data_IF_649484209398
#
_entry.id   IF_649484209398
#
_cell.length_a   1.000
_cell.length_b   1.000
_cell.length_c   1.000
_cell.angle_alpha   90.00
_cell.angle_beta   90.00
_cell.angle_gamma   90.00
#
_symmetry.space_group_name_H-M   'P 1'
#
loop_
_entity.id
_entity.type
_entity.pdbx_description
1 polymer ?
#
# COMPACT_ATOMS: atom_id res chain seq x y z
N UNK A 1 -8.14 -0.91 -21.18
CA UNK A 1 -9.11 -1.08 -20.60
C UNK A 1 -9.63 0.30 -20.22
N UNK A 2 -11.27 0.49 -20.37
CA UNK A 2 -11.81 1.90 -19.61
C UNK A 2 -12.13 1.25 -18.41
N UNK A 3 -11.39 2.39 -17.22
CA UNK A 3 -12.09 2.65 -16.10
C UNK A 3 -13.00 3.24 -16.08
N UNK A 4 -14.10 2.60 -15.08
CA UNK A 4 -15.15 3.42 -14.71
C UNK A 4 -15.30 4.50 -13.85
N UNK A 5 -14.33 5.46 -13.65
CA UNK A 5 -13.84 6.17 -12.58
C UNK A 5 -15.16 7.08 -12.24
N UNK A 6 -15.78 7.94 -13.13
CA UNK A 6 -17.20 8.25 -12.37
C UNK A 6 -17.75 7.33 -11.22
N UNK A 7 -17.34 6.45 -11.68
CA UNK A 7 -18.41 5.34 -10.96
C UNK A 7 -17.67 5.09 -9.72
N UNK A 8 -16.35 4.40 -9.87
CA UNK A 8 -15.69 4.31 -8.64
C UNK A 8 -15.52 5.60 -7.58
N UNK A 9 -15.50 7.03 -7.92
CA UNK A 9 -15.61 8.02 -7.30
C UNK A 9 -16.46 8.30 -7.02
N UNK A 10 -18.03 8.05 -7.52
CA UNK A 10 -19.14 8.46 -6.70
C UNK A 10 -19.83 8.07 -5.67
N UNK A 11 -20.23 9.06 -4.68
CA UNK A 11 -21.18 8.78 -3.39
C UNK A 11 -22.06 7.82 -3.80
N UNK A 12 -22.80 7.23 -4.14
CA UNK A 12 -23.48 6.06 -4.37
C UNK A 12 -23.00 4.82 -4.62
N UNK A 13 -21.89 4.67 -5.33
CA UNK A 13 -20.55 3.38 -5.05
C UNK A 13 -20.29 3.10 -3.56
N UNK A 14 -19.85 4.42 -3.14
CA UNK A 14 -19.03 4.45 -1.80
C UNK A 14 -20.10 3.59 -0.83
N UNK A 15 -21.42 4.37 -1.36
CA UNK A 15 -22.33 4.23 -0.19
C UNK A 15 -23.07 2.60 -0.37
N UNK A 16 -22.80 2.12 -1.60
CA UNK A 16 -23.15 0.59 -2.04
C UNK A 16 -22.19 -0.57 -1.64
N UNK A 17 -20.87 -0.11 -1.23
CA UNK A 17 -19.80 -0.30 -1.29
C UNK A 17 -19.69 -0.96 0.47
N UNK A 18 -20.24 0.40 1.78
CA UNK A 18 -20.16 0.48 2.79
C UNK A 18 -21.50 -0.04 3.44
N UNK A 19 -22.71 -0.69 2.83
CA UNK A 19 -23.50 -1.66 2.78
C UNK A 19 -23.47 -2.66 2.57
N UNK A 20 -22.09 -3.44 2.64
CA UNK A 20 -21.44 -4.79 2.27
C UNK A 20 -20.54 -4.71 3.14
N UNK A 21 -20.54 -3.82 3.96
CA UNK A 21 -19.00 -4.04 5.46
C UNK A 21 -20.50 -4.60 6.46
N UNK A 22 -19.99 -5.63 7.16
CA UNK A 22 -20.44 -6.31 7.93
C UNK A 22 -19.28 -6.01 9.54
N UNK A 23 -20.61 -5.52 10.68
CA UNK A 23 -19.77 -5.02 11.87
C UNK A 23 -19.43 -6.05 12.40
N UNK A 24 -19.72 -7.29 12.29
CA UNK A 24 -19.85 -8.54 13.05
C UNK A 24 -19.54 -10.00 12.71
N UNK A 25 -19.21 -9.30 11.99
CA UNK A 25 -18.69 -10.45 10.82
C UNK A 25 -16.98 -10.01 9.46
N UNK A 26 -16.03 -10.89 10.03
CA UNK A 26 -14.71 -10.43 8.26
C UNK A 26 -15.24 -11.09 7.32
N UNK A 27 -15.16 -10.96 5.66
CA UNK A 27 -14.99 -11.06 4.74
C UNK A 27 -14.21 -12.45 4.57
N UNK A 28 -15.11 -13.53 4.26
CA UNK A 28 -13.79 -14.70 4.21
C UNK A 28 -13.25 -15.08 2.88
N UNK A 29 -13.64 -14.30 1.89
CA UNK A 29 -13.16 -14.40 0.66
C UNK A 29 -12.62 -12.70 -0.26
N UNK A 30 -12.29 -12.70 -0.74
CA UNK A 30 -11.79 -11.05 -1.54
C UNK A 30 -13.48 -10.40 -2.04
N UNK A 31 -14.11 -9.30 -1.38
CA UNK A 31 -15.38 -8.49 -1.57
C UNK A 31 -15.05 -9.08 -3.06
N UNK A 32 -16.73 -9.20 -3.43
CA UNK A 32 -16.83 -8.87 -4.93
C UNK A 32 -16.69 -7.77 -5.50
N UNK A 33 -16.13 -7.23 -6.81
CA UNK A 33 -15.87 -6.11 -7.66
C UNK A 33 -17.04 -5.68 -8.27
N UNK A 34 -17.20 -4.26 -7.29
CA UNK A 34 -18.81 -4.04 -7.72
C UNK A 34 -18.92 -3.41 -9.17
N UNK A 35 -18.31 -2.94 -9.52
CA UNK A 35 -17.84 -2.07 -10.73
C UNK A 35 -18.17 -2.66 -12.24
N UNK A 36 -16.80 -3.82 -12.14
CA UNK A 36 -16.82 -4.89 -13.46
C UNK A 36 -17.18 -6.06 -13.39
N UNK A 37 -18.24 -6.27 -14.00
CA UNK A 37 -18.61 -7.63 -14.45
C UNK A 37 -17.65 -9.04 -15.19
N UNK A 38 -17.57 -9.88 -14.61
CA UNK A 38 -16.48 -11.06 -15.21
C UNK A 38 -15.13 -11.04 -14.67
N UNK A 39 -14.71 -10.49 -13.64
CA UNK A 39 -13.88 -10.50 -13.21
C UNK A 39 -13.73 -11.88 -12.26
N UNK A 40 -12.44 -12.57 -12.89
CA UNK A 40 -12.16 -14.19 -12.36
C UNK A 40 -12.05 -13.75 -11.04
N UNK A 41 -12.12 -15.26 -10.35
CA UNK A 41 -12.20 -14.99 -8.46
C UNK A 41 -10.58 -15.67 -8.65
N UNK A 42 -10.04 -15.44 -7.69
CA UNK A 42 -8.63 -15.41 -7.42
C UNK A 42 -9.04 -17.10 -6.63
N UNK A 43 -8.04 -18.03 -6.81
CA UNK A 43 -7.90 -19.14 -6.32
C UNK A 43 -7.05 -19.07 -4.62
N UNK A 44 -7.80 -19.52 -3.52
CA UNK A 44 -6.46 -19.77 -2.34
C UNK A 44 -5.36 -20.39 -2.77
N UNK A 45 -4.38 -19.52 -2.01
CA UNK A 45 -3.22 -20.12 -2.05
C UNK A 45 -3.03 -20.79 -0.59
N UNK A 46 -1.96 -21.32 -0.23
CA UNK A 46 -1.48 -22.07 1.17
C UNK A 46 0.61 -20.92 1.16
N UNK A 47 0.48 -20.94 2.80
CA UNK A 47 2.08 -20.42 2.94
C UNK A 47 1.48 -19.14 3.68
N UNK A 48 3.10 -18.25 3.37
CA UNK A 48 3.27 -16.82 3.95
C UNK A 48 3.08 -15.89 3.14
N UNK A 49 2.48 -14.60 2.97
CA UNK A 49 2.63 -13.43 2.50
C UNK A 49 4.18 -13.21 1.98
N UNK A 50 4.32 -13.52 0.72
CA UNK A 50 5.25 -12.68 -0.18
C UNK A 50 5.19 -11.34 0.26
N UNK A 51 7.20 -10.65 0.43
CA UNK A 51 6.97 -9.50 0.09
C UNK A 51 7.88 -8.60 -0.32
N UNK A 52 8.20 -8.29 -1.49
CA UNK A 52 9.49 -8.10 -2.11
C UNK A 52 10.00 -7.16 -1.27
N UNK A 53 11.41 -7.45 -1.44
CA UNK A 53 12.48 -6.66 -1.00
C UNK A 53 12.73 -5.35 -1.37
N UNK A 54 12.51 -5.14 -2.65
CA UNK A 54 13.36 -3.87 -3.73
C UNK A 54 12.17 -2.86 -3.69
N UNK A 55 11.71 -1.85 -2.92
CA UNK A 55 11.39 -0.27 -2.90
C UNK A 55 12.28 0.40 -1.52
N UNK A 56 12.21 1.72 -2.37
CA UNK A 56 12.63 2.52 -2.00
C UNK A 56 11.64 3.95 -2.36
N UNK A 57 12.01 4.98 -1.03
CA UNK A 57 10.90 6.14 -0.98
C UNK A 57 11.81 7.47 -0.56
N UNK A 58 11.44 8.55 -0.93
CA UNK A 58 11.62 9.75 -0.97
C UNK A 58 10.74 10.79 -1.21
N UNK A 59 10.64 11.74 -0.32
CA UNK A 59 9.92 13.23 -1.20
C UNK A 59 10.65 14.46 -0.27
N UNK A 60 10.93 15.59 -0.61
CA UNK A 60 11.28 16.70 -0.55
C UNK A 60 10.30 17.91 -0.33
N UNK A 61 10.35 18.72 0.43
CA UNK A 61 9.87 20.24 -0.01
C UNK A 61 10.86 21.02 -0.07
N UNK A 62 10.63 22.38 -0.83
CA UNK A 62 11.72 23.50 -0.98
C UNK A 62 10.58 25.19 0.27
N UNK A 63 11.73 26.17 -0.12
CA UNK A 63 11.16 26.87 0.74
C UNK A 63 10.02 27.68 0.01
N UNK A 64 9.97 27.55 -1.57
CA UNK A 64 8.79 27.81 -2.42
C UNK A 64 7.68 26.96 -2.54
N UNK A 65 7.57 26.13 -1.42
CA UNK A 65 6.31 25.28 -1.56
C UNK A 65 6.11 24.10 -2.77
N UNK A 66 7.47 24.43 -3.36
CA UNK A 66 7.62 22.92 -4.39
C UNK A 66 7.62 21.93 -3.02
N UNK A 67 6.74 20.50 -3.82
CA UNK A 67 6.80 19.38 -3.24
C UNK A 67 7.12 18.24 -4.25
N UNK A 68 7.83 17.40 -3.80
CA UNK A 68 8.17 15.63 -4.66
C UNK A 68 7.53 14.31 -4.28
N UNK A 69 7.17 13.61 -4.52
CA UNK A 69 7.27 12.02 -4.01
C UNK A 69 7.56 11.02 -5.03
N UNK A 70 8.44 10.53 -4.32
CA UNK A 70 8.87 9.49 -5.60
C UNK A 70 8.64 7.87 -4.62
N UNK A 71 8.82 7.06 -5.33
CA UNK A 71 8.71 5.56 -4.85
C UNK A 71 9.86 4.99 -6.11
N UNK A 72 11.00 4.89 -6.14
CA UNK A 72 11.47 4.31 -7.14
C UNK A 72 11.60 2.76 -6.48
N UNK A 73 11.04 1.59 -7.28
CA UNK A 73 11.55 0.64 -6.96
C UNK A 73 11.56 -0.72 -8.75
N UNK A 74 12.63 -1.09 -8.46
CA UNK A 74 12.89 -2.20 -9.27
C UNK A 74 13.09 -3.50 -8.89
N UNK A 75 12.72 -4.26 -9.11
CA UNK A 75 13.07 -5.78 -8.66
C UNK A 75 13.77 -6.53 -9.41
N UNK A 76 14.99 -5.97 -9.38
CA UNK A 76 16.05 -6.67 -10.30
C UNK A 76 16.77 -7.76 -9.33
N UNK A 77 17.00 -7.93 -8.73
CA UNK A 77 17.43 -9.01 -7.78
C UNK A 77 17.67 -10.27 -7.99
N UNK A 78 16.57 -11.19 -8.36
CA UNK A 78 16.61 -11.91 -9.20
C UNK A 78 16.68 -12.15 -10.32
N UNK A 79 17.14 -10.84 -11.61
CA UNK A 79 16.88 -11.15 -12.67
C UNK A 79 18.46 -11.42 -13.12
N UNK A 80 18.95 -12.13 -14.42
CA UNK A 80 20.48 -12.43 -14.39
C UNK A 80 20.50 -10.61 -15.35
N UNK A 81 21.78 -10.08 -15.55
CA UNK A 81 22.82 -9.20 -16.70
C UNK A 81 22.31 -9.73 -17.88
N UNK A 82 21.50 -8.79 -18.69
CA UNK A 82 22.04 -9.00 -19.85
C UNK A 82 23.68 -9.23 -20.13
N UNK A 83 24.40 -10.12 -20.95
CA UNK A 83 25.70 -10.23 -21.24
C UNK A 83 26.03 -9.07 -22.37
N UNK A 84 27.03 -8.46 -22.01
CA UNK A 84 27.57 -7.39 -22.82
C UNK A 84 27.35 -6.05 -22.61
N UNK A 85 26.29 -5.97 -21.56
CA UNK A 85 25.62 -4.58 -21.97
C UNK A 85 25.90 -3.47 -20.24
N UNK A 86 25.82 -4.39 -19.49
CA UNK A 86 25.69 -4.34 -17.87
C UNK A 86 24.26 -3.81 -17.46
N UNK A 87 23.22 -3.93 -18.01
CA UNK A 87 21.70 -3.82 -17.90
C UNK A 87 21.46 -5.05 -17.30
N UNK A 88 20.64 -4.65 -16.09
CA UNK A 88 19.77 -6.10 -15.83
C UNK A 88 18.29 -5.57 -15.64
N UNK A 89 17.50 -6.35 -16.40
CA UNK A 89 15.95 -6.13 -17.07
C UNK A 89 14.85 -6.60 -15.45
N UNK A 90 13.97 -5.18 -15.42
CA UNK A 90 13.47 -5.62 -14.42
C UNK A 90 12.47 -6.77 -14.31
N UNK A 91 11.76 -7.13 -13.08
CA UNK A 91 10.93 -8.06 -13.06
C UNK A 91 9.50 -8.16 -12.79
N UNK A 92 9.43 -6.60 -13.01
CA UNK A 92 8.11 -5.77 -13.04
C UNK A 92 7.11 -6.47 -13.90
N UNK A 93 7.27 -7.14 -15.21
CA UNK A 93 6.34 -8.03 -15.70
C UNK A 93 5.36 -9.32 -15.43
N UNK A 94 6.30 -9.45 -13.86
CA UNK A 94 5.30 -10.41 -13.06
C UNK A 94 4.47 -9.87 -12.48
N UNK A 95 3.81 -8.54 -12.38
CA UNK A 95 2.81 -7.62 -12.34
C UNK A 95 1.90 -8.06 -13.13
N UNK A 96 2.10 -8.42 -14.52
CA UNK A 96 1.40 -9.55 -15.31
C UNK A 96 0.52 -10.12 -15.07
N UNK A 97 -0.86 -10.72 -15.50
CA UNK A 97 -0.97 -12.07 -15.88
C UNK A 97 -1.19 -12.86 -16.55
N UNK A 98 -1.03 -13.79 -16.42
CA UNK A 98 -0.63 -14.51 -18.16
C UNK A 98 -1.78 -15.21 -18.64
N UNK A 99 -2.74 -14.64 -18.09
CA UNK A 99 -4.28 -15.47 -18.39
C UNK A 99 -4.98 -14.19 -19.34
N UNK A 100 -5.01 -14.33 -20.87
CA UNK A 100 -5.70 -13.47 -21.58
C UNK A 100 -6.66 -12.32 -21.20
N UNK A 101 -7.65 -13.26 -20.37
CA UNK A 101 -9.00 -12.38 -20.21
C UNK A 101 -8.79 -11.71 -18.74
N UNK A 102 -8.04 -11.88 -17.90
CA UNK A 102 -7.60 -11.24 -16.90
C UNK A 102 -7.16 -9.64 -17.35
N UNK A 103 -7.25 -8.25 -16.47
CA UNK A 103 -7.86 -6.87 -16.81
C UNK A 103 -5.95 -6.67 -17.16
N UNK A 104 -5.18 -7.59 -16.27
CA UNK A 104 -3.63 -7.01 -15.71
C UNK A 104 -3.28 -7.71 -16.82
N UNK A 105 -3.93 -8.61 -17.65
CA UNK A 105 -2.77 -9.54 -18.68
C UNK A 105 -1.72 -8.75 -19.81
N UNK A 106 -0.64 -9.17 -19.31
CA UNK A 106 0.73 -8.74 -20.10
C UNK A 106 -0.67 -8.75 -22.14
N UNK A 107 0.25 -7.64 -22.74
CA UNK A 107 -0.65 -7.39 -23.80
C UNK A 107 0.48 -6.28 -24.60
N UNK A 108 0.49 -6.32 -26.22
CA UNK A 108 1.63 -5.40 -26.62
C UNK A 108 0.74 -3.91 -26.37
N UNK A 109 2.08 -2.84 -26.27
CA UNK A 109 1.74 -1.24 -25.81
C UNK A 109 0.84 -1.54 -24.50
N UNK A 110 0.56 -1.89 -23.77
CA UNK A 110 -0.24 -1.98 -22.88
C UNK A 110 1.23 -1.85 -21.87
N UNK A 111 0.34 -0.76 -20.40
CA UNK A 111 1.20 -0.42 -19.43
C UNK A 111 1.09 -1.00 -18.51
N UNK A 112 1.86 -1.89 -17.51
CA UNK A 112 1.39 -2.76 -16.55
C UNK A 112 1.03 -2.49 -15.17
N UNK A 113 0.23 -2.95 -14.43
CA UNK A 113 0.07 -2.61 -13.21
C UNK A 113 1.49 -2.22 -12.43
N UNK A 114 1.76 -1.33 -11.44
CA UNK A 114 2.50 -1.23 -10.33
C UNK A 114 2.43 -1.09 -9.31
N UNK A 115 3.06 -1.46 -7.89
CA UNK A 115 2.71 -1.36 -6.97
C UNK A 115 3.01 0.22 -6.44
N UNK A 116 4.46 0.69 -7.18
CA UNK A 116 4.74 2.18 -6.77
C UNK A 116 3.68 2.89 -6.30
N UNK A 117 3.47 3.63 -5.23
CA UNK A 117 2.22 4.51 -4.77
C UNK A 117 3.19 5.94 -4.42
N UNK A 118 3.82 6.58 -4.83
CA UNK A 118 3.87 8.32 -4.40
C UNK A 118 2.49 8.80 -3.87
N UNK A 119 2.51 9.40 -2.92
CA UNK A 119 1.10 10.61 -2.76
C UNK A 119 1.56 11.48 -2.55
N UNK A 120 0.77 12.35 -2.51
CA UNK A 120 0.95 13.91 -1.95
C UNK A 120 -0.62 14.36 -1.52
N UNK A 121 -0.55 14.40 -0.54
CA UNK A 121 -2.21 14.98 0.01
C UNK A 121 -1.60 16.76 0.13
N UNK A 122 -3.39 17.65 -0.55
CA UNK A 122 -3.02 18.95 -0.58
C UNK A 122 -4.28 19.21 0.83
N UNK A 123 -3.96 20.17 1.79
CA UNK A 123 -4.89 20.72 2.82
C UNK A 123 -6.22 21.56 2.22
N UNK A 124 -6.78 21.92 3.33
CA UNK A 124 -7.76 23.22 2.74
C UNK A 124 -6.74 24.54 2.53
N UNK A 125 -5.77 24.88 3.30
CA UNK A 125 -5.17 25.90 3.14
C UNK A 125 -4.18 26.14 2.53
N UNK A 126 -3.86 24.88 1.44
CA UNK A 126 -2.47 24.66 0.66
C UNK A 126 -1.25 24.06 1.43
N UNK A 127 -1.50 23.73 2.44
CA UNK A 127 -0.36 22.76 2.76
C UNK A 127 -0.30 21.29 2.32
N UNK A 128 1.15 21.59 1.75
CA UNK A 128 1.04 20.09 1.07
C UNK A 128 1.83 19.04 2.05
N UNK A 129 1.19 17.48 1.70
CA UNK A 129 2.00 16.44 2.36
C UNK A 129 2.28 15.46 1.31
N UNK A 130 3.47 15.71 1.16
CA UNK A 130 3.80 14.27 0.30
C UNK A 130 4.41 13.02 1.10
N UNK A 131 3.96 11.59 0.96
CA UNK A 131 4.39 10.49 1.68
C UNK A 131 4.20 9.66 0.11
N UNK A 132 5.04 8.60 1.62
CA UNK A 132 4.95 6.87 0.96
C UNK A 132 6.21 6.16 1.36
N UNK A 133 5.78 4.69 0.98
CA UNK A 133 6.63 3.70 1.88
C UNK A 133 7.10 2.51 0.40
N UNK A 134 8.24 2.20 0.74
CA UNK A 134 8.35 0.77 0.08
C UNK A 134 7.35 -0.22 0.92
N UNK A 135 7.10 -1.47 0.00
CA UNK A 135 6.47 -2.43 0.60
C UNK A 135 5.67 -2.95 -0.19
N UNK A 136 6.08 -3.54 -1.57
CA UNK A 136 4.78 -4.17 -2.62
C UNK A 136 3.61 -3.37 -2.03
N UNK A 137 2.54 -4.43 -2.04
CA UNK A 137 0.56 -4.37 -1.61
C UNK A 137 0.44 -3.64 -0.39
N UNK A 138 1.60 -3.60 0.71
CA UNK A 138 1.64 -3.37 1.83
C UNK A 138 1.29 -1.95 1.69
N UNK A 139 2.16 -1.20 0.57
CA UNK A 139 2.10 0.25 0.22
C UNK A 139 1.02 1.28 1.14
N UNK A 140 -0.08 0.88 0.27
CA UNK A 140 -1.55 1.55 -0.07
C UNK A 140 -2.02 1.77 1.63
N UNK A 141 -1.83 0.60 2.03
CA UNK A 141 -2.65 0.04 3.47
C UNK A 141 -1.39 1.08 4.95
N UNK A 142 -0.64 0.68 4.49
CA UNK A 142 0.69 1.63 5.57
C UNK A 142 0.01 2.89 5.44
N UNK A 143 0.57 3.28 4.63
CA UNK A 143 -0.03 4.81 4.17
C UNK A 143 -1.24 5.38 4.39
N UNK A 144 -2.25 4.76 4.37
CA UNK A 144 -4.05 4.92 4.26
C UNK A 144 -3.24 5.20 6.58
N UNK A 145 -3.15 4.09 6.61
CA UNK A 145 -3.37 4.14 8.28
C UNK A 145 -2.57 5.35 8.85
N UNK A 146 -1.07 5.81 8.06
CA UNK A 146 -0.41 7.00 8.57
C UNK A 146 -1.25 8.08 8.23
N UNK A 147 -1.73 8.71 7.12
CA UNK A 147 -2.53 9.66 6.96
C UNK A 147 -3.86 9.50 7.64
N UNK A 148 -4.68 8.55 8.43
CA UNK A 148 -5.34 8.62 8.94
C UNK A 148 -5.31 9.04 10.67
N UNK A 149 -4.01 8.66 11.33
CA UNK A 149 -3.76 8.87 12.28
C UNK A 149 -3.20 10.29 12.00
N UNK A 150 -2.58 10.90 11.26
CA UNK A 150 -2.46 12.46 11.20
C UNK A 150 -3.50 13.19 10.80
N UNK A 151 -4.45 12.79 10.32
CA UNK A 151 -5.45 13.73 9.35
C UNK A 151 -6.82 13.77 10.38
N UNK A 152 -6.98 12.58 10.59
CA UNK A 152 -8.31 11.99 11.46
C UNK A 152 -8.01 12.13 13.31
N UNK A 153 -6.77 11.55 13.59
CA UNK A 153 -6.97 11.14 15.12
C UNK A 153 -5.89 12.39 15.88
N UNK A 154 -5.33 12.93 14.70
CA UNK A 154 -4.86 14.52 15.45
C UNK A 154 -3.11 13.77 16.23
N UNK A 155 -2.42 12.45 15.56
CA UNK A 155 -1.01 12.58 16.00
C UNK A 155 -0.11 13.26 15.34
N UNK A 156 0.97 13.58 16.23
CA UNK A 156 2.24 14.42 15.39
C UNK A 156 2.43 13.50 14.15
N UNK A 157 3.33 13.96 13.05
CA UNK A 157 3.76 13.36 11.94
C UNK A 157 4.60 11.90 12.23
N UNK A 158 5.66 12.01 13.92
CA UNK A 158 6.37 11.00 14.23
C UNK A 158 5.69 10.30 14.63
N UNK A 159 4.69 10.11 15.59
CA UNK A 159 3.64 9.22 16.17
C UNK A 159 2.76 8.67 15.08
N UNK A 160 2.43 9.60 14.21
CA UNK A 160 1.84 8.85 13.06
C UNK A 160 2.35 7.55 12.37
N UNK A 161 3.93 7.77 12.38
CA UNK A 161 4.48 7.11 11.23
C UNK A 161 5.29 6.09 12.71
N UNK A 162 5.31 6.11 13.83
CA UNK A 162 5.64 5.10 14.45
C UNK A 162 4.41 4.03 15.38
N UNK A 163 2.99 4.42 15.48
CA UNK A 163 2.05 3.84 15.42
C UNK A 163 2.05 2.22 14.90
N UNK A 164 1.50 1.68 15.75
CA UNK A 164 1.78 0.32 15.36
C UNK A 164 0.27 -0.35 13.84
N UNK A 165 1.02 -1.01 13.27
CA UNK A 165 0.25 -1.48 11.59
C UNK A 165 -0.10 -2.85 11.87
N UNK A 166 -1.50 -2.77 11.33
CA UNK A 166 -2.03 -3.82 10.02
C UNK A 166 -2.01 -3.87 8.66
N UNK A 167 -1.95 -5.21 7.84
CA UNK A 167 -2.28 -5.09 6.77
C UNK A 167 -2.86 -6.84 6.41
N UNK A 168 -3.70 -6.32 5.50
CA UNK A 168 -4.84 -7.47 4.63
C UNK A 168 -3.93 -8.20 3.44
N UNK A 169 -3.98 -9.06 3.45
CA UNK A 169 -3.58 -10.63 2.42
C UNK A 169 -4.60 -11.18 1.53
N UNK A 170 -6.06 -10.26 2.23
CA UNK A 170 -6.93 -11.19 1.68
C UNK A 170 -7.11 -10.70 0.15
N UNK A 171 -6.31 -10.53 -0.67
CA UNK A 171 -6.36 -10.10 -1.87
C UNK A 171 -4.96 -10.59 -2.67
N UNK A 172 -5.18 -10.98 -3.99
CA UNK A 172 -4.18 -11.83 -4.96
C UNK A 172 -2.78 -10.83 -4.77
N UNK A 173 -1.49 -11.46 -4.43
CA UNK A 173 -0.59 -10.47 -4.27
C UNK A 173 -0.41 -9.73 -5.83
N UNK A 174 0.59 -8.81 -5.92
CA UNK A 174 0.63 -7.70 -6.97
C UNK A 174 1.45 -8.69 -8.02
N UNK A 175 2.17 -9.64 -7.67
CA UNK A 175 3.42 -10.28 -8.23
C UNK A 175 3.31 -12.00 -8.56
N UNK A 176 3.67 -12.21 -9.57
CA UNK A 176 3.69 -14.14 -9.26
C UNK A 176 4.38 -14.83 -8.38
N UNK A 177 3.53 -15.67 -8.27
CA UNK A 177 2.15 -16.21 -8.58
C UNK A 177 0.86 -15.56 -7.89
N UNK A 178 0.86 -14.35 -7.50
CA UNK A 178 -0.10 -13.71 -7.41
C UNK A 178 -0.99 -14.32 -5.81
N UNK A 179 -0.13 -14.81 -4.95
CA UNK A 179 -0.56 -15.82 -3.74
C UNK A 179 -1.50 -14.58 -3.28
N UNK A 180 -3.05 -15.28 -3.13
CA UNK A 180 -3.90 -15.34 -2.50
C UNK A 180 -4.19 -15.68 -1.11
N UNK A 181 -4.55 -15.01 -0.04
CA UNK A 181 -4.53 -15.60 1.81
C UNK A 181 -5.95 -15.04 1.97
N UNK A 182 -7.07 -15.91 1.83
CA UNK A 182 -8.29 -15.53 2.16
C UNK A 182 -8.44 -15.26 3.50
N UNK A 183 -9.11 -14.03 3.70
CA UNK A 183 -9.38 -13.69 5.74
C UNK A 183 -8.04 -13.31 6.44
N UNK A 184 -6.80 -13.48 5.70
CA UNK A 184 -5.57 -13.29 6.55
C UNK A 184 -5.20 -11.67 6.60
N UNK A 185 -4.83 -11.53 7.78
CA UNK A 185 -4.38 -10.26 8.53
C UNK A 185 -3.09 -10.21 9.05
N UNK A 186 -2.40 -9.54 9.08
CA UNK A 186 -0.73 -9.47 10.29
C UNK A 186 -1.28 -8.31 10.78
N UNK A 187 -0.73 -8.17 11.93
CA UNK A 187 -0.98 -7.19 13.15
C UNK A 187 0.16 -7.06 13.84
N UNK A 188 1.01 -5.90 14.28
CA UNK A 188 2.29 -5.66 14.76
C UNK A 188 2.14 -6.10 16.44
N UNK A 189 2.43 -6.53 17.11
CA UNK A 189 2.48 -6.99 18.29
C UNK A 189 2.04 -6.35 19.16
N UNK A 190 1.70 -4.50 19.21
CA UNK A 190 1.69 -4.00 20.04
C UNK A 190 -0.33 -3.88 19.88
N UNK A 191 -0.35 -3.62 18.40
CA UNK A 191 -2.09 -3.85 17.92
C UNK A 191 -1.94 -4.90 18.62
N UNK A 192 -2.11 -6.09 18.22
CA UNK A 192 -2.49 -7.44 18.68
C UNK A 192 -2.59 -7.60 20.03
N UNK A 193 -2.15 -7.30 20.90
CA UNK A 193 -2.67 -7.04 22.52
C UNK A 193 -3.89 -7.48 22.58
N UNK A 194 -4.44 -6.20 22.07
CA UNK A 194 -6.11 -5.55 22.22
C UNK A 194 -6.86 -5.94 21.06
N UNK A 195 -6.00 -6.73 19.77
CA UNK A 195 -7.02 -6.78 18.83
C UNK A 195 -7.06 -8.15 18.26
N UNK A 196 -6.48 -8.77 18.63
CA UNK A 196 -5.91 -10.36 17.60
C UNK A 196 -7.36 -10.97 18.12
N UNK A 197 -8.08 -11.19 19.37
CA UNK A 197 -8.92 -11.95 19.82
C UNK A 197 -9.94 -11.53 19.63
N UNK A 198 -10.40 -10.08 19.29
CA UNK A 198 -11.27 -9.70 18.90
C UNK A 198 -11.75 -9.50 17.34
N UNK A 199 -10.72 -9.90 16.64
CA UNK A 199 -10.91 -10.38 15.27
C UNK A 199 -10.88 -11.25 14.59
N UNK A 200 -10.31 -12.67 15.34
CA UNK A 200 -10.47 -13.80 15.26
C UNK A 200 -11.96 -14.29 15.45
N UNK A 201 -12.33 -13.81 16.69
CA UNK A 201 -13.86 -14.00 16.83
C UNK A 201 -14.97 -13.21 15.72
N UNK A 202 -14.37 -11.85 14.82
CA UNK A 202 -15.09 -11.64 14.20
C UNK A 202 -14.56 -12.49 12.65
N UNK A 203 -14.09 -13.81 12.62
CA UNK A 203 -13.38 -14.51 11.54
C UNK A 203 -12.12 -14.26 10.49
N UNK A 204 -11.83 -13.61 11.22
CA UNK A 204 -10.47 -13.00 10.55
C UNK A 204 -9.35 -14.49 10.92
N UNK A 205 -8.27 -14.73 9.78
CA UNK A 205 -7.42 -15.40 9.78
C UNK A 205 -6.04 -14.23 10.45
N UNK A 206 -6.18 -14.46 11.91
CA UNK A 206 -4.82 -13.27 12.34
C UNK A 206 -3.74 -14.08 12.83
N UNK A 207 -2.28 -13.58 12.39
CA UNK A 207 -1.20 -13.92 12.99
C UNK A 207 -0.55 -11.77 13.25
N UNK A 208 0.24 -12.39 14.14
CA UNK A 208 1.41 -11.52 14.93
C UNK A 208 2.43 -11.10 14.33
N UNK A 209 3.24 -10.16 13.67
CA UNK A 209 4.06 -9.39 13.66
C UNK A 209 5.04 -8.96 14.91
N UNK A 210 6.19 -8.77 14.84
CA UNK A 210 7.29 -8.26 15.74
C UNK A 210 7.07 -6.86 15.36
N UNK A 211 6.63 -6.17 16.62
CA UNK A 211 6.45 -4.56 16.58
C UNK A 211 8.05 -3.78 15.77
N UNK A 212 7.70 -3.14 15.08
CA UNK A 212 8.76 -2.46 14.19
C UNK A 212 9.27 -3.37 13.08
N UNK A 213 8.25 -3.96 12.53
CA UNK A 213 8.66 -4.92 11.24
C UNK A 213 9.02 -4.37 10.35
N UNK A 214 9.50 -4.46 9.08
CA UNK A 214 9.82 -3.69 8.00
C UNK A 214 8.63 -4.01 6.74
N UNK A 215 8.52 -5.18 7.57
CA UNK A 215 6.90 -5.64 6.52
C UNK A 215 5.68 -4.94 6.50
N UNK A 216 5.72 -3.92 8.17
CA UNK A 216 4.41 -3.05 7.87
C UNK A 216 5.40 -1.77 6.93
N UNK A 217 5.69 -1.55 6.16
CA UNK A 217 6.36 -0.85 5.55
C UNK A 217 7.35 0.43 5.94
N UNK A 218 7.41 1.21 5.44
CA UNK A 218 8.18 2.17 6.11
C UNK A 218 8.15 3.69 5.81
N UNK A 219 6.83 4.07 6.13
CA UNK A 219 6.49 5.26 5.80
C UNK A 219 7.23 7.12 5.60
N UNK A 220 7.83 8.00 5.09
CA UNK A 220 8.78 9.08 5.37
C UNK A 220 7.20 9.82 4.85
N UNK A 221 7.52 10.90 5.60
CA UNK A 221 6.06 12.01 4.96
C UNK A 221 6.57 13.55 5.72
N UNK A 222 6.18 14.27 4.70
CA UNK A 222 6.54 15.85 5.06
C UNK A 222 5.54 16.38 5.19
N UNK A 223 4.90 17.46 6.56
CA UNK A 223 4.22 18.21 5.95
C UNK A 223 4.95 19.79 5.62
N UNK A 224 4.21 20.30 4.66
CA UNK A 224 5.07 21.95 4.12
C UNK A 224 3.69 22.70 4.18
N UNK A 225 4.09 23.73 5.06
CA UNK A 225 2.85 25.47 4.83
C UNK A 225 4.11 26.13 4.32
N UNK A 226 4.11 26.72 3.05
CA UNK A 226 4.73 27.09 2.63
C UNK A 226 4.64 28.79 2.70
N UNK A 227 3.04 29.29 3.81
CA UNK A 227 2.66 30.78 4.22
C UNK A 227 3.15 31.05 5.42
N UNK A 228 3.37 29.78 6.27
CA UNK A 228 4.08 29.74 7.53
C UNK A 228 5.74 30.24 7.28
N UNK A 229 6.20 29.28 6.16
CA UNK A 229 7.36 28.84 6.43
C UNK A 229 7.93 27.92 6.86
N UNK A 230 6.76 27.13 7.28
CA UNK A 230 6.98 25.78 8.17
C UNK A 230 7.43 24.04 7.02
N UNK A 231 8.14 23.79 7.60
CA UNK A 231 8.78 22.19 6.83
C UNK A 231 8.59 21.19 8.26
N UNK A 232 7.87 20.13 8.56
CA UNK A 232 7.80 18.92 9.68
C UNK A 232 8.01 17.78 8.91
N UNK A 233 8.94 16.94 8.92
CA UNK A 233 9.75 15.69 8.41
C UNK A 233 9.17 14.65 9.52
N UNK A 234 9.14 13.55 8.69
CA UNK A 234 9.41 12.00 10.01
C UNK A 234 9.68 11.38 9.18
N UNK A 235 10.44 10.46 9.49
CA UNK A 235 10.98 9.12 9.24
C UNK A 235 10.65 7.47 10.04
N UNK A 236 10.67 6.81 9.61
CA UNK A 236 9.87 5.64 10.14
C UNK A 236 10.53 4.54 10.74
N UNK A 237 11.07 4.29 11.84
CA UNK A 237 12.01 3.86 12.25
C UNK A 237 12.19 2.15 11.84
N UNK A 238 10.95 1.77 11.22
CA UNK A 238 11.21 0.27 10.75
C UNK A 238 12.02 -0.05 9.93
N UNK A 239 12.73 1.00 9.04
CA UNK A 239 13.71 1.16 7.89
C UNK A 239 14.92 1.73 8.19
N UNK A 240 15.96 1.74 7.61
CA UNK A 240 16.80 3.10 8.00
C UNK A 240 16.24 4.26 7.05
N UNK A 241 15.72 5.34 7.79
CA UNK A 241 14.68 6.17 7.41
C UNK A 241 15.60 7.89 7.96
N UNK A 242 15.46 8.77 7.16
CA UNK A 242 16.02 9.58 7.80
C UNK A 242 15.33 11.21 7.09
N UNK A 243 15.03 12.26 8.46
CA UNK A 243 14.14 13.33 7.87
C UNK A 243 14.91 14.21 8.40
N UNK A 244 15.56 15.09 7.22
CA UNK A 244 16.81 16.17 7.23
C UNK A 244 16.32 17.44 6.43
N UNK A 245 16.65 18.60 7.28
CA UNK A 245 16.20 20.11 6.84
C UNK A 245 17.10 20.83 7.20
#
# INVERSE_FOLDING_TARGET
IDVPIERLLSADYAAERKRMIRPDEAWQEMPPGGAIEGYPRPRASTGDPQLPLDTSYACVSDRWGNVFSATPSDVSNSSPMVPGTGLVPSSRGSQSWGDPKHHSAAAPGKRPRLTPNPAIAIGPNGEAMPFGTPGGDVQSQAMLQVFLNRTVFGMTLQESVEAPRLASFSFPDSFEPHTYLPGKLMLEARLAKSALGPLRQLGHDVDEWQDGTWRAGAVCIIEADAKKGLHVGAADPRRPCYAVG
#
